data_IF_963442400457
#
_entry.id   IF_963442400457
#
_cell.length_a   1.000
_cell.length_b   1.000
_cell.length_c   1.000
_cell.angle_alpha   90.00
_cell.angle_beta   90.00
_cell.angle_gamma   90.00
#
_symmetry.space_group_name_H-M   'P 1'
#
loop_
_entity.id
_entity.type
_entity.pdbx_description
1 polymer ?
#
# COMPACT_ATOMS: atom_id res chain seq x y z
N UNK A 1 -0.58 1.89 -17.31
CA UNK A 1 -2.20 1.48 -17.38
C UNK A 1 -2.48 3.27 -16.27
N UNK A 2 -3.13 4.30 -17.05
CA UNK A 2 -3.31 5.76 -16.58
C UNK A 2 -4.30 5.22 -15.18
N UNK A 3 -3.82 4.85 -14.18
CA UNK A 3 -4.73 4.49 -13.18
C UNK A 3 -5.04 6.13 -11.77
N UNK A 4 -6.23 6.60 -11.98
CA UNK A 4 -6.22 7.52 -11.15
C UNK A 4 -5.34 7.86 -9.51
N UNK A 5 -4.84 8.63 -9.26
CA UNK A 5 -4.24 8.66 -7.52
C UNK A 5 -5.09 8.13 -6.28
N UNK A 6 -6.64 8.87 -7.11
CA UNK A 6 -7.37 8.55 -5.53
C UNK A 6 -7.79 6.95 -5.99
N UNK A 7 -7.60 6.04 -6.39
CA UNK A 7 -7.96 4.96 -6.61
C UNK A 7 -6.99 3.92 -6.41
N UNK A 8 -6.18 4.62 -6.24
CA UNK A 8 -4.82 3.77 -5.52
C UNK A 8 -4.55 4.04 -3.92
N UNK A 9 -5.25 5.27 -3.93
CA UNK A 9 -4.95 5.53 -2.44
C UNK A 9 -6.56 5.00 -1.59
N UNK A 10 -7.54 4.85 -2.64
CA UNK A 10 -8.77 3.91 -1.70
C UNK A 10 -8.45 2.77 -1.47
N UNK A 11 -7.50 1.68 -2.52
CA UNK A 11 -6.90 0.37 -2.04
C UNK A 11 -6.13 0.48 -0.69
N UNK A 12 -4.75 1.60 -0.95
CA UNK A 12 -4.42 1.29 -0.10
C UNK A 12 -4.61 1.68 1.76
N UNK A 13 -6.20 2.58 1.37
CA UNK A 13 -7.01 2.73 2.43
C UNK A 13 -7.63 1.44 2.92
N UNK A 14 -7.63 0.65 2.36
CA UNK A 14 -8.41 -1.00 2.13
C UNK A 14 -7.52 -1.35 3.19
N UNK A 15 -6.32 -1.81 2.41
CA UNK A 15 -5.09 -2.57 2.94
C UNK A 15 -4.65 -2.54 4.59
N UNK A 16 -4.58 -0.97 5.05
CA UNK A 16 -4.02 -0.30 5.56
C UNK A 16 -5.31 -1.17 6.83
N UNK A 17 -6.62 -0.57 6.41
CA UNK A 17 -7.53 -0.95 7.05
C UNK A 17 -7.93 -2.36 7.80
N UNK A 18 -7.71 -3.00 6.86
CA UNK A 18 -7.24 -4.39 6.89
C UNK A 18 -6.17 -4.91 8.14
N UNK A 19 -5.17 -4.58 7.97
CA UNK A 19 -3.75 -4.70 8.22
C UNK A 19 -3.75 -4.38 9.72
N UNK A 20 -4.00 -2.71 10.08
CA UNK A 20 -4.01 -2.64 11.40
C UNK A 20 -5.16 -2.49 12.28
N UNK A 21 -6.27 -2.58 11.92
CA UNK A 21 -7.66 -3.01 12.92
C UNK A 21 -8.81 -4.15 12.22
N UNK A 22 -8.52 -4.79 11.09
CA UNK A 22 -9.19 -5.68 10.82
C UNK A 22 -10.58 -5.00 10.50
N UNK A 23 -10.48 -3.80 9.95
CA UNK A 23 -11.58 -3.02 9.25
C UNK A 23 -11.65 -2.31 8.71
N UNK A 24 -12.32 -2.08 7.65
CA UNK A 24 -12.40 -1.45 6.06
C UNK A 24 -11.62 -0.05 6.33
N UNK A 25 -11.20 0.67 7.46
CA UNK A 25 -10.61 1.91 7.68
C UNK A 25 -9.83 1.83 8.78
N UNK A 26 -8.50 2.25 8.78
CA UNK A 26 -7.59 2.35 9.84
C UNK A 26 -7.46 4.03 10.20
N UNK A 27 -7.86 4.45 11.09
CA UNK A 27 -7.90 5.89 11.85
C UNK A 27 -6.04 6.02 12.03
N UNK A 28 -5.99 7.12 12.27
CA UNK A 28 -4.08 8.02 12.65
C UNK A 28 -3.39 7.60 13.00
N UNK A 29 -3.99 6.90 14.52
CA UNK A 29 -2.71 6.15 15.65
C UNK A 29 -3.06 4.69 15.71
N UNK A 30 -3.62 3.74 14.89
CA UNK A 30 -3.34 2.54 14.79
C UNK A 30 -2.35 2.11 13.66
N UNK A 31 -1.86 3.12 12.87
CA UNK A 31 -0.40 2.31 11.84
C UNK A 31 1.11 2.13 13.11
N UNK A 32 0.95 0.80 13.14
CA UNK A 32 2.41 0.41 13.67
C UNK A 32 3.61 0.57 12.88
N UNK A 33 3.44 0.43 11.39
CA UNK A 33 4.57 0.74 10.99
C UNK A 33 4.02 1.75 9.61
N UNK A 34 5.28 2.59 9.11
CA UNK A 34 4.85 3.47 8.22
C UNK A 34 4.51 2.40 6.61
N UNK A 35 3.74 2.68 5.97
CA UNK A 35 3.24 2.41 5.07
C UNK A 35 4.31 2.32 3.88
N UNK A 36 4.98 3.39 3.42
CA UNK A 36 6.49 2.61 3.15
C UNK A 36 6.92 1.67 3.22
N UNK A 37 7.10 1.34 4.58
CA UNK A 37 8.33 0.47 5.04
C UNK A 37 7.54 -0.94 4.28
N UNK A 38 6.02 -1.19 4.63
CA UNK A 38 5.14 -1.92 4.63
C UNK A 38 5.58 -2.68 3.28
N UNK A 39 5.50 -1.75 2.36
CA UNK A 39 5.57 -2.11 0.89
C UNK A 39 7.11 -2.70 0.16
N UNK A 40 7.65 -2.65 1.03
CA UNK A 40 9.52 -3.29 1.00
C UNK A 40 9.43 -4.59 0.86
N UNK A 41 10.62 -4.89 -0.05
CA UNK A 41 10.55 -6.47 -0.06
C UNK A 41 11.20 -7.07 1.14
N UNK A 42 10.84 -8.81 1.54
CA UNK A 42 11.27 -9.11 2.54
C UNK A 42 12.59 -8.87 3.39
N UNK A 43 13.54 -9.32 2.09
CA UNK A 43 15.22 -9.10 2.44
C UNK A 43 15.45 -7.75 3.13
N UNK A 44 14.54 -6.49 2.73
CA UNK A 44 14.35 -4.91 3.35
C UNK A 44 13.65 -4.70 4.49
N UNK A 45 13.47 -5.85 5.02
CA UNK A 45 12.17 -5.85 6.32
C UNK A 45 11.46 -5.12 6.17
N UNK A 46 10.62 -5.61 4.77
CA UNK A 46 9.10 -4.99 4.60
C UNK A 46 8.20 -6.29 4.72
N UNK A 47 7.25 -5.54 4.36
CA UNK A 47 6.10 -7.05 4.49
C UNK A 47 5.61 -7.62 2.66
N UNK A 48 6.43 -7.20 1.82
CA UNK A 48 6.61 -6.88 0.47
C UNK A 48 4.72 -7.33 -0.32
N UNK A 49 4.33 -6.18 0.36
CA UNK A 49 3.03 -5.66 -0.33
C UNK A 49 3.25 -4.82 -1.52
N UNK A 50 2.94 -4.96 -2.76
CA UNK A 50 3.10 -4.62 -3.70
C UNK A 50 2.75 -2.72 -4.04
N UNK A 51 3.59 -1.91 -3.94
CA UNK A 51 3.23 -0.70 -4.11
C UNK A 51 2.70 -0.45 -5.61
N UNK A 52 1.57 -0.03 -5.57
CA UNK A 52 0.53 0.24 -6.39
C UNK A 52 1.06 1.26 -7.92
N UNK A 53 1.47 2.13 -7.41
CA UNK A 53 2.18 3.63 -7.96
C UNK A 53 3.29 2.93 -8.51
N UNK A 54 4.22 2.05 -8.21
CA UNK A 54 5.42 2.08 -8.59
C UNK A 54 5.12 0.40 -9.32
N UNK A 55 4.13 -0.92 -9.04
CA UNK A 55 3.76 -1.52 -10.48
C UNK A 55 3.02 -0.85 -11.58
N UNK A 56 2.13 0.22 -11.62
CA UNK A 56 1.47 1.02 -12.22
C UNK A 56 2.62 1.36 -13.09
N UNK A 57 3.82 1.87 -12.70
CA UNK A 57 4.80 2.04 -13.73
C UNK A 57 5.40 1.30 -14.21
N UNK A 58 5.64 0.53 -13.44
CA UNK A 58 6.99 -0.53 -14.58
C UNK A 58 6.19 -1.71 -14.94
N UNK A 59 4.50 -1.90 -15.31
CA UNK A 59 4.01 -1.81 -16.11
C UNK A 59 3.74 -1.42 -17.11
N UNK A 60 3.81 -0.21 -17.56
CA UNK A 60 3.89 1.24 -18.49
C UNK A 60 5.47 0.98 -18.85
N UNK A 61 6.58 0.76 -18.47
CA UNK A 61 7.86 0.71 -18.84
C UNK A 61 8.11 -0.36 -20.12
N UNK A 62 6.64 -0.79 -20.56
CA UNK A 62 6.75 -1.98 -21.55
C UNK A 62 6.17 -1.38 -22.90
#
# INVERSE_FOLDING_TARGET
MNVPKCFIKTVEKIQRGFMWQGKEKANGGCCLVSWSKVTHPHDLGGLAIPNLEVMSCALQIR
#
